data_IF_831058582463
#
_entry.id   IF_831058582463
#
_cell.length_a   1.000
_cell.length_b   1.000
_cell.length_c   1.000
_cell.angle_alpha   90.00
_cell.angle_beta   90.00
_cell.angle_gamma   90.00
#
_symmetry.space_group_name_H-M   'P 1'
#
loop_
_entity.id
_entity.type
_entity.pdbx_description
1 polymer ?
#
# COMPACT_ATOMS: atom_id res chain seq x y z
N UNK A 1 -14.26 3.59 17.24
CA UNK A 1 -13.37 2.29 17.98
C UNK A 1 -14.04 0.92 18.17
N UNK A 2 -13.85 0.31 16.61
CA UNK A 2 -14.77 -0.83 16.09
C UNK A 2 -14.09 -1.75 16.50
N UNK A 3 -14.65 -3.19 16.85
CA UNK A 3 -14.23 -4.59 17.73
C UNK A 3 -13.76 -5.14 15.70
N UNK A 4 -12.59 -5.58 16.00
CA UNK A 4 -12.62 -6.65 15.05
C UNK A 4 -13.61 -7.82 15.03
N UNK A 5 -14.06 -8.48 13.88
CA UNK A 5 -15.17 -9.37 13.95
C UNK A 5 -14.46 -10.75 14.18
N UNK A 6 -14.99 -12.06 14.04
CA UNK A 6 -14.13 -13.33 15.08
C UNK A 6 -13.40 -13.83 14.00
N UNK A 7 -13.35 -13.07 12.05
CA UNK A 7 -12.41 -13.48 11.40
C UNK A 7 -11.70 -12.68 11.25
N UNK A 8 -11.30 -10.84 11.34
CA UNK A 8 -10.04 -10.10 11.39
C UNK A 8 -9.21 -10.88 12.82
N UNK A 9 -9.33 -11.64 13.33
CA UNK A 9 -8.89 -12.40 14.76
C UNK A 9 -7.87 -13.79 14.29
N UNK A 10 -8.20 -14.28 12.85
CA UNK A 10 -7.98 -15.17 12.61
C UNK A 10 -6.29 -14.75 11.57
N UNK A 11 -6.65 -13.24 11.65
CA UNK A 11 -5.86 -12.71 10.14
C UNK A 11 -4.39 -12.18 10.13
N UNK A 12 -3.92 -12.12 11.62
CA UNK A 12 -2.11 -12.56 11.80
C UNK A 12 -1.66 -13.71 11.30
N UNK A 13 -2.31 -14.34 11.90
CA UNK A 13 -1.70 -15.76 12.04
C UNK A 13 -1.50 -16.36 10.69
N UNK A 14 -2.17 -16.09 9.57
CA UNK A 14 -1.17 -16.56 7.69
C UNK A 14 -0.69 -15.91 7.87
N UNK A 15 -0.15 -14.70 7.63
CA UNK A 15 0.85 -13.65 7.65
C UNK A 15 2.50 -14.42 8.58
N UNK A 16 2.26 -14.75 9.42
CA UNK A 16 2.96 -15.37 10.65
C UNK A 16 3.52 -16.33 9.81
N UNK A 17 2.47 -17.29 9.33
CA UNK A 17 2.67 -18.76 8.87
C UNK A 17 3.21 -18.82 7.34
N UNK A 18 3.53 -17.45 6.32
CA UNK A 18 3.62 -17.38 5.44
C UNK A 18 2.89 -17.68 4.33
N UNK A 19 1.47 -16.90 4.71
CA UNK A 19 0.80 -16.86 3.25
C UNK A 19 0.49 -15.56 3.55
N UNK A 20 1.51 -14.62 2.68
CA UNK A 20 0.66 -13.38 2.34
C UNK A 20 -0.75 -12.76 2.22
N UNK A 21 -1.69 -12.30 3.18
CA UNK A 21 -2.64 -11.89 3.01
C UNK A 21 -3.32 -10.60 1.88
N UNK A 22 -2.37 -10.41 1.13
CA UNK A 22 -2.29 -9.04 -0.16
C UNK A 22 -2.81 -9.22 -1.55
N UNK A 23 -3.70 -8.28 -1.18
CA UNK A 23 -3.94 -8.08 -2.88
C UNK A 23 -3.23 -7.20 -3.54
N UNK A 24 -2.30 -7.36 -4.84
CA UNK A 24 -1.39 -6.66 -5.70
C UNK A 24 -2.72 -6.41 -7.02
N UNK A 25 -2.43 -4.67 -7.26
CA UNK A 25 -3.03 -4.70 -8.78
C UNK A 25 -1.53 -3.95 -9.48
N UNK A 26 -1.54 -3.78 -10.95
CA UNK A 26 -1.03 -2.84 -11.41
C UNK A 26 -1.54 -2.67 -12.98
N UNK A 27 -1.09 -1.26 -12.94
CA UNK A 27 -1.92 -0.47 -13.96
C UNK A 27 -0.74 0.25 -14.71
N UNK A 28 -0.84 0.61 -15.90
CA UNK A 28 -0.16 1.49 -16.70
C UNK A 28 -1.15 2.69 -16.84
N UNK A 29 -0.85 3.61 -16.41
CA UNK A 29 -1.16 5.46 -16.60
C UNK A 29 -0.20 6.08 -17.45
N UNK A 30 -1.00 6.97 -18.11
CA UNK A 30 -0.48 8.42 -18.62
C UNK A 30 -0.08 9.43 -17.63
N UNK A 31 1.06 9.59 -17.51
CA UNK A 31 1.89 10.02 -16.80
C UNK A 31 2.11 11.46 -17.50
N UNK A 32 1.74 11.68 -18.02
CA UNK A 32 2.43 13.10 -18.67
C UNK A 32 2.75 14.64 -17.72
N UNK A 33 1.42 14.52 -16.69
CA UNK A 33 1.50 15.18 -15.99
C UNK A 33 2.81 14.82 -14.37
N UNK A 34 3.24 13.61 -14.52
CA UNK A 34 3.58 13.38 -12.98
C UNK A 34 5.31 13.26 -13.92
N UNK A 35 5.51 13.66 -15.05
CA UNK A 35 7.20 14.07 -15.93
C UNK A 35 7.22 15.81 -15.27
N UNK A 36 7.93 16.14 -14.81
CA UNK A 36 9.11 17.75 -15.29
C UNK A 36 9.47 17.96 -16.68
N UNK A 37 9.69 18.57 -17.16
CA UNK A 37 10.25 19.29 -18.49
C UNK A 37 11.44 18.53 -18.76
N UNK A 38 12.30 18.30 -17.76
CA UNK A 38 13.51 17.38 -17.73
C UNK A 38 13.31 15.81 -17.74
N UNK A 39 12.04 15.43 -17.57
CA UNK A 39 11.61 14.18 -17.91
C UNK A 39 11.74 13.22 -16.30
N UNK A 40 12.28 13.78 -15.53
CA UNK A 40 12.28 13.14 -14.64
C UNK A 40 10.58 13.10 -13.47
N UNK A 41 10.66 11.92 -12.78
CA UNK A 41 9.33 11.50 -11.99
C UNK A 41 8.97 12.67 -11.09
N UNK A 42 8.23 13.54 -11.04
CA UNK A 42 7.74 14.44 -9.88
C UNK A 42 6.84 13.52 -8.60
N UNK A 43 7.44 12.73 -7.93
CA UNK A 43 7.12 11.91 -6.74
C UNK A 43 6.39 12.43 -5.70
N UNK A 44 6.46 13.53 -5.21
CA UNK A 44 6.18 14.41 -4.11
C UNK A 44 4.69 15.17 -4.74
N UNK A 45 4.42 15.29 -6.18
CA UNK A 45 3.42 15.79 -6.83
C UNK A 45 2.22 13.94 -6.77
N UNK A 46 2.90 12.79 -7.21
CA UNK A 46 2.14 11.72 -6.79
C UNK A 46 2.03 11.56 -4.97
N UNK A 47 2.82 11.92 -4.24
CA UNK A 47 2.49 11.99 -2.68
C UNK A 47 1.36 12.56 -2.22
N UNK A 48 1.28 13.73 -2.62
CA UNK A 48 0.29 14.77 -2.67
C UNK A 48 -0.94 14.42 -3.03
N UNK A 49 -1.16 13.62 -4.40
CA UNK A 49 -2.40 13.23 -4.93
C UNK A 49 -3.33 12.27 -3.91
N UNK A 50 -1.74 11.44 -3.32
CA UNK A 50 -2.43 9.75 -2.73
C UNK A 50 -3.16 10.67 -1.42
N UNK A 51 -2.55 11.52 -0.86
CA UNK A 51 -2.57 12.85 0.66
C UNK A 51 -4.48 12.70 0.32
N UNK A 52 -4.21 13.54 -0.06
CA UNK A 52 -5.63 13.87 -0.64
C UNK A 52 -6.51 13.38 -0.18
N UNK A 53 -6.55 12.32 -1.31
CA UNK A 53 -7.19 10.93 -1.45
C UNK A 53 -7.65 9.73 -0.48
N UNK A 54 -6.53 10.14 0.47
CA UNK A 54 -6.42 9.08 1.99
C UNK A 54 -7.81 9.83 2.95
N UNK A 55 -7.67 11.27 2.73
CA UNK A 55 -8.98 11.59 3.62
C UNK A 55 -10.34 11.40 3.67
N UNK A 56 -10.68 10.89 2.17
CA UNK A 56 -11.95 10.23 1.99
C UNK A 56 -11.97 8.77 2.59
N UNK A 57 -10.87 7.84 2.84
CA UNK A 57 -10.90 6.94 3.36
C UNK A 57 -9.83 6.56 4.40
N UNK A 58 -10.59 6.34 5.81
CA UNK A 58 -10.29 6.45 6.93
C UNK A 58 -9.57 5.23 7.23
N UNK A 59 -9.71 4.44 6.65
CA UNK A 59 -9.20 2.55 6.85
C UNK A 59 -7.77 2.49 6.49
N UNK A 60 -7.33 3.77 5.24
CA UNK A 60 -5.95 3.73 4.85
C UNK A 60 -5.23 4.48 6.06
N UNK A 61 -5.29 5.17 6.76
CA UNK A 61 -4.70 5.47 7.49
C UNK A 61 -4.64 4.56 8.91
N UNK A 62 -5.43 3.35 9.19
CA UNK A 62 -5.38 2.82 10.49
C UNK A 62 -4.22 1.30 10.60
N UNK A 63 -3.57 1.40 11.50
CA UNK A 63 -2.62 0.04 12.08
C UNK A 63 -3.94 -0.88 12.18
N UNK A 64 -2.99 -2.22 12.67
CA UNK A 64 -3.73 -3.14 13.46
C UNK A 64 -2.65 -3.22 14.59
N UNK A 65 -3.13 -2.72 15.79
CA UNK A 65 -2.99 -2.93 16.95
C UNK A 65 -2.25 -4.14 17.74
N UNK A 66 -1.88 -5.51 17.89
CA UNK A 66 -1.71 -6.86 18.43
C UNK A 66 -1.64 -6.36 20.23
N UNK A 67 -2.33 -6.44 21.00
CA UNK A 67 -1.83 -5.95 22.65
C UNK A 67 -0.59 -7.47 22.82
N UNK A 68 0.08 -7.26 23.90
CA UNK A 68 0.29 -8.33 24.91
C UNK A 68 -0.32 -9.66 24.65
N UNK A 69 0.37 -10.89 24.66
CA UNK A 69 -0.60 -11.77 25.38
C UNK A 69 -0.84 -11.73 26.25
N UNK A 70 -2.47 -11.52 26.72
CA UNK A 70 -3.25 -11.74 27.56
C UNK A 70 -4.03 -10.58 27.62
N UNK A 71 -3.28 -9.62 26.90
CA UNK A 71 -3.98 -8.12 27.40
C UNK A 71 -5.12 -7.62 26.00
N UNK A 72 -5.50 -8.58 25.69
CA UNK A 72 -7.14 -7.91 25.17
C UNK A 72 -7.13 -8.74 23.12
N UNK A 73 -7.46 -8.06 22.81
CA UNK A 73 -7.74 -8.25 21.15
C UNK A 73 -6.90 -7.23 20.17
N UNK A 74 -6.76 -8.20 18.87
CA UNK A 74 -5.95 -7.04 17.95
C UNK A 74 -7.36 -6.01 17.76
N UNK A 75 -6.92 -4.96 16.95
CA UNK A 75 -7.67 -3.85 17.16
C UNK A 75 -7.02 -2.72 16.35
N UNK A 76 -7.77 -2.63 15.56
CA UNK A 76 -7.42 -1.08 14.44
C UNK A 76 -7.68 0.05 14.90
N UNK A 77 -6.68 1.13 15.15
CA UNK A 77 -6.19 2.18 15.07
C UNK A 77 -5.64 3.16 14.68
N UNK A 78 -6.22 4.42 15.02
CA UNK A 78 -5.50 5.02 13.75
C UNK A 78 -3.84 5.64 14.07
N UNK A 79 -3.59 5.80 12.79
CA UNK A 79 -2.10 5.91 13.00
C UNK A 79 -2.00 7.32 13.00
N UNK A 80 -1.30 8.08 14.16
CA UNK A 80 -0.71 9.04 14.24
C UNK A 80 -0.22 10.14 13.06
N UNK A 81 0.41 9.83 12.22
CA UNK A 81 0.63 9.94 10.85
C UNK A 81 0.95 9.13 9.90
N UNK A 82 1.08 9.05 8.70
CA UNK A 82 1.12 8.19 7.49
C UNK A 82 2.10 8.76 6.65
N UNK A 83 3.20 7.99 6.92
CA UNK A 83 4.83 8.33 5.86
C UNK A 83 4.61 7.96 4.59
N UNK A 84 4.42 8.86 3.82
CA UNK A 84 4.19 9.25 2.50
C UNK A 84 5.40 8.44 1.59
N UNK A 85 6.73 8.63 2.43
CA UNK A 85 7.80 8.61 2.07
C UNK A 85 7.55 6.78 1.63
N UNK A 86 7.21 6.44 2.87
CA UNK A 86 7.43 4.77 3.11
C UNK A 86 6.33 4.08 2.06
N UNK A 87 5.02 4.74 2.47
CA UNK A 87 4.21 3.85 1.14
C UNK A 87 4.36 4.52 -0.29
N UNK A 88 4.59 5.53 -0.33
CA UNK A 88 4.42 5.91 -2.03
C UNK A 88 5.98 5.95 -2.45
N UNK A 89 6.70 4.86 -2.89
CA UNK A 89 8.09 5.04 -3.96
C UNK A 89 7.62 4.97 -5.04
N UNK A 90 9.04 5.73 -5.79
CA UNK A 90 9.27 5.41 -7.44
C UNK A 90 9.96 4.40 -7.33
N UNK A 91 10.36 3.77 -8.30
CA UNK A 91 11.78 2.48 -9.15
C UNK A 91 11.67 3.06 -10.64
N UNK A 92 13.11 3.40 -10.71
CA UNK A 92 13.04 3.39 -12.18
C UNK A 92 13.11 1.33 -12.87
N UNK A 93 12.58 1.73 -14.26
CA UNK A 93 12.42 0.11 -14.30
C UNK A 93 11.86 0.11 -15.85
N UNK A 94 12.45 -0.90 -16.54
CA UNK A 94 11.81 -0.47 -18.28
C UNK A 94 10.93 -1.38 -18.27
N UNK A 95 10.25 -1.26 -18.95
CA UNK A 95 9.10 -1.76 -19.72
C UNK A 95 8.53 -3.53 -19.39
N UNK A 96 10.07 -3.96 -20.15
CA UNK A 96 10.03 -5.31 -19.61
C UNK A 96 10.27 -5.95 -18.61
N UNK A 97 10.58 -5.16 -17.54
CA UNK A 97 10.41 -5.73 -15.99
C UNK A 97 9.50 -5.06 -14.92
N UNK A 98 8.61 -4.50 -15.82
CA UNK A 98 7.65 -4.20 -14.83
C UNK A 98 6.99 -5.18 -14.32
N UNK A 99 6.12 -6.17 -14.91
CA UNK A 99 6.13 -7.76 -14.17
C UNK A 99 6.95 -8.11 -13.06
N UNK A 100 8.50 -8.83 -13.12
CA UNK A 100 8.77 -8.87 -12.11
C UNK A 100 9.09 -7.85 -11.20
N UNK A 101 9.40 -6.77 -11.71
CA UNK A 101 9.22 -6.02 -10.74
C UNK A 101 8.08 -5.84 -9.41
N UNK A 102 6.91 -6.05 -9.71
CA UNK A 102 5.48 -6.45 -9.06
C UNK A 102 5.66 -7.85 -8.39
N UNK A 103 6.67 -8.66 -8.83
CA UNK A 103 6.22 -10.07 -8.59
C UNK A 103 7.34 -9.96 -7.24
N UNK A 104 8.80 -9.55 -7.85
CA UNK A 104 9.52 -9.41 -6.29
C UNK A 104 9.08 -8.45 -5.00
N UNK A 105 7.70 -7.16 -5.65
CA UNK A 105 7.42 -6.56 -4.46
C UNK A 105 6.75 -7.35 -3.82
N UNK A 106 5.86 -7.60 -4.36
CA UNK A 106 4.41 -8.89 -3.91
C UNK A 106 5.01 -9.76 -2.77
N UNK A 107 6.50 -10.17 -2.78
CA UNK A 107 7.14 -10.94 -2.34
C UNK A 107 7.56 -10.31 -0.84
N UNK A 108 7.53 -9.11 -0.43
CA UNK A 108 8.19 -8.37 0.53
C UNK A 108 7.03 -8.49 1.39
N UNK A 109 6.97 -9.23 3.09
CA UNK A 109 5.78 -8.44 4.18
C UNK A 109 5.40 -7.37 4.12
N UNK A 110 4.46 -6.35 4.41
CA UNK A 110 4.12 -5.18 4.85
C UNK A 110 5.08 -5.48 6.43
N UNK A 111 4.71 -4.30 6.30
CA UNK A 111 4.99 -3.88 7.79
C UNK A 111 4.03 -3.42 8.57
N UNK A 112 3.91 -4.50 9.11
CA UNK A 112 2.72 -4.36 10.36
C UNK A 112 2.73 -2.85 11.11
N UNK A 113 3.33 -2.48 11.70
CA UNK A 113 3.49 -1.08 12.10
C UNK A 113 2.79 -0.25 11.40
N UNK A 114 2.70 0.23 10.17
CA UNK A 114 2.08 0.97 9.44
C UNK A 114 1.19 0.35 8.91
N UNK A 115 0.30 1.29 7.90
CA UNK A 115 -1.11 1.14 7.19
C UNK A 115 -0.76 0.21 6.23
N UNK A 116 -1.60 -1.05 6.45
CA UNK A 116 -1.12 -2.16 5.41
C UNK A 116 -1.22 -2.06 3.71
N UNK A 117 -1.06 -0.58 3.58
CA UNK A 117 -1.07 -0.77 1.87
C UNK A 117 0.44 0.25 1.50
N UNK A 118 1.12 -0.35 0.00
CA UNK A 118 1.93 0.69 -0.69
C UNK A 118 1.39 0.80 -2.29
N UNK A 119 2.25 1.86 -2.55
CA UNK A 119 1.98 2.19 -3.95
C UNK A 119 3.57 2.38 -4.30
N UNK A 120 4.04 1.84 -5.46
CA UNK A 120 5.02 1.85 -6.55
C UNK A 120 4.73 2.67 -7.54
N UNK A 121 5.33 3.85 -8.05
CA UNK A 121 5.66 3.97 -9.06
C UNK A 121 6.66 3.29 -10.31
N UNK A 122 6.58 2.79 -11.24
CA UNK A 122 7.72 2.38 -12.25
C UNK A 122 7.88 3.31 -13.46
N UNK A 123 9.13 3.78 -13.35
CA UNK A 123 8.61 5.05 -13.66
C UNK A 123 9.95 5.25 -16.18
N UNK A 124 10.18 4.40 -15.57
CA UNK A 124 10.91 4.05 -17.21
C UNK A 124 10.61 3.13 -18.50
N UNK A 125 9.53 3.70 -18.52
CA UNK A 125 8.54 3.36 -19.56
C UNK A 125 8.53 4.47 -20.14
N UNK A 126 8.20 3.80 -21.92
CA UNK A 126 8.13 4.69 -22.80
C UNK A 126 7.36 5.86 -23.00
N UNK A 127 7.10 6.61 -23.62
CA UNK A 127 6.05 7.82 -24.15
C UNK A 127 5.19 8.32 -22.72
N UNK A 128 6.04 8.76 -21.45
CA UNK A 128 5.67 9.25 -20.72
C UNK A 128 4.58 8.10 -19.86
N UNK A 129 4.66 7.21 -19.93
CA UNK A 129 3.92 6.56 -19.49
C UNK A 129 4.36 6.26 -17.89
N UNK A 130 3.64 5.60 -16.52
CA UNK A 130 4.11 5.87 -15.59
C UNK A 130 3.41 3.93 -15.17
N UNK A 131 4.17 3.22 -14.96
CA UNK A 131 3.11 1.85 -13.95
C UNK A 131 2.89 2.14 -12.86
N UNK A 132 2.03 1.79 -12.29
CA UNK A 132 1.66 2.38 -10.51
C UNK A 132 1.22 0.80 -10.10
N UNK A 133 2.05 0.43 -9.37
CA UNK A 133 1.50 -0.87 -8.69
C UNK A 133 0.89 -0.39 -7.38
N UNK A 134 0.03 -0.53 -7.34
CA UNK A 134 -0.93 -1.02 -5.58
C UNK A 134 -0.77 -1.98 -4.77
N UNK A 135 -0.74 -2.17 -3.65
CA UNK A 135 -0.39 -3.29 -2.95
C UNK A 135 -1.37 -2.88 -1.62
N UNK A 136 -2.33 -3.82 -1.48
CA UNK A 136 -3.21 -3.44 0.15
C UNK A 136 -3.31 -4.87 0.55
N UNK A 137 -3.50 -4.96 2.21
CA UNK A 137 -3.65 -6.34 2.99
C UNK A 137 -5.08 -5.97 2.97
N UNK A 138 -5.44 -7.42 2.75
CA UNK A 138 -7.13 -7.63 2.55
C UNK A 138 -7.72 -7.72 3.94
N UNK A 139 -7.18 -7.08 5.21
CA UNK A 139 -7.49 -6.30 6.38
C UNK A 139 -8.29 -5.52 5.69
N UNK A 140 -7.33 -4.14 5.23
CA UNK A 140 -8.12 -3.25 4.25
C UNK A 140 -9.38 -2.94 3.82
N UNK A 141 -9.26 -4.02 2.89
CA UNK A 141 -9.85 -4.30 1.80
C UNK A 141 -11.50 -4.81 2.19
N UNK A 142 -11.60 -5.85 3.42
CA UNK A 142 -13.01 -6.75 3.67
C UNK A 142 -14.00 -5.42 4.90
N UNK A 143 -13.04 -4.01 4.96
CA UNK A 143 -14.11 -2.82 5.93
C UNK A 143 -14.87 -2.68 5.20
N UNK A 144 -15.59 -2.71 3.64
CA UNK A 144 -15.91 -1.94 2.89
C UNK A 144 -17.25 -2.49 2.50
N UNK A 145 -17.81 -4.08 3.08
CA UNK A 145 -19.30 -4.04 2.78
C UNK A 145 -19.43 -4.79 4.65
N UNK A 146 -20.91 -3.81 4.72
CA UNK A 146 -21.61 -3.60 5.82
C UNK A 146 -21.42 -5.36 6.90
#
# INVERSE_FOLDING_TARGET
MDRLSAQDLSMPWPDDLGWPQDIGAIGILDGTTLFDPDGRFRIEAARKAVEERLTLVPRFRQTVNMPRLGLGWPLWVDAADVDLGHHVRAVDVPYAYVLPAAERLRRRPLDRYRPLWEIWFLTGLPDRRVGCYIRVHHAIARAWTW
#
